data_IF_578001837425
#
_entry.id   IF_578001837425
#
_cell.length_a   1.000
_cell.length_b   1.000
_cell.length_c   1.000
_cell.angle_alpha   90.00
_cell.angle_beta   90.00
_cell.angle_gamma   90.00
#
_symmetry.space_group_name_H-M   'P 1'
#
loop_
_entity.id
_entity.type
_entity.pdbx_description
1 polymer ?
#
# COMPACT_ATOMS: atom_id res chain seq x y z
N UNK A 1 -1.68 1.30 -17.89
CA UNK A 1 -0.58 0.56 -19.20
C UNK A 1 -1.46 1.10 -20.58
N UNK A 2 -0.66 1.24 -21.55
CA UNK A 2 -1.06 1.93 -22.82
C UNK A 2 -2.15 1.54 -23.31
N UNK A 3 -2.52 -0.25 -23.34
CA UNK A 3 -3.83 -0.69 -23.40
C UNK A 3 -5.00 -0.20 -22.88
N UNK A 4 -4.92 0.02 -21.68
CA UNK A 4 -5.73 0.59 -20.97
C UNK A 4 -6.68 1.85 -21.26
N UNK A 5 -5.30 2.73 -21.61
CA UNK A 5 -5.46 3.98 -22.36
C UNK A 5 -6.25 3.95 -23.71
N UNK A 6 -5.93 2.88 -24.33
CA UNK A 6 -6.26 3.19 -25.75
C UNK A 6 -7.95 2.53 -25.48
N UNK A 7 -8.25 1.69 -24.49
CA UNK A 7 -9.29 0.74 -24.46
C UNK A 7 -10.81 2.21 -24.20
N UNK A 8 -10.00 3.08 -23.10
CA UNK A 8 -10.58 4.08 -22.58
C UNK A 8 -11.31 5.17 -23.72
N UNK A 9 -9.98 5.56 -24.51
CA UNK A 9 -10.25 6.67 -25.64
C UNK A 9 -11.46 6.33 -26.40
N UNK A 10 -11.50 4.91 -26.82
CA UNK A 10 -12.67 4.22 -27.19
C UNK A 10 -14.22 4.45 -26.55
N UNK A 11 -14.30 4.20 -25.79
CA UNK A 11 -15.17 4.44 -24.58
C UNK A 11 -15.38 5.83 -24.74
N UNK A 12 -14.22 7.13 -24.58
CA UNK A 12 -15.12 8.26 -24.44
C UNK A 12 -15.29 8.72 -25.84
N UNK A 13 -15.00 8.01 -27.10
CA UNK A 13 -15.03 8.22 -28.51
C UNK A 13 -16.50 7.86 -28.84
N UNK A 14 -16.97 6.61 -27.83
CA UNK A 14 -18.38 6.19 -28.09
C UNK A 14 -19.20 7.19 -26.92
N UNK A 15 -18.84 7.64 -26.40
CA UNK A 15 -19.86 8.50 -25.95
C UNK A 15 -20.19 7.66 -23.95
N UNK A 16 -19.65 6.45 -24.09
CA UNK A 16 -19.79 6.27 -22.51
C UNK A 16 -18.92 6.55 -21.48
N UNK A 17 -18.18 7.30 -21.65
CA UNK A 17 -17.63 8.21 -20.52
C UNK A 17 -18.35 9.19 -20.56
N UNK A 18 -19.10 10.06 -19.02
CA UNK A 18 -19.61 11.73 -19.04
C UNK A 18 -18.78 12.12 -18.01
N UNK A 19 -18.48 11.59 -16.74
CA UNK A 19 -17.84 12.29 -15.80
C UNK A 19 -18.28 12.84 -15.14
N UNK A 20 -19.74 12.89 -15.04
CA UNK A 20 -20.98 13.88 -14.04
C UNK A 20 -20.58 13.03 -12.81
N UNK A 21 -20.36 12.05 -12.49
CA UNK A 21 -20.57 11.49 -11.16
C UNK A 21 -19.48 10.02 -11.31
N UNK A 22 -18.31 10.10 -10.65
CA UNK A 22 -17.52 8.89 -10.71
C UNK A 22 -17.41 8.00 -8.92
N UNK A 23 -17.57 7.04 -9.03
CA UNK A 23 -17.35 6.07 -7.74
C UNK A 23 -16.21 6.18 -7.46
N UNK A 24 -14.99 6.03 -6.56
CA UNK A 24 -14.31 6.10 -6.46
C UNK A 24 -14.23 4.19 -5.03
N UNK A 25 -13.75 3.36 -4.94
CA UNK A 25 -13.88 2.08 -3.90
C UNK A 25 -12.30 1.26 -4.57
N UNK A 26 -11.96 0.46 -3.40
CA UNK A 26 -10.58 -0.09 -3.36
C UNK A 26 -11.46 -1.34 -3.23
N UNK A 27 -10.36 -2.39 -3.71
CA UNK A 27 -10.62 -3.69 -3.10
C UNK A 27 -9.75 -4.38 -2.91
N UNK A 28 -9.29 -5.89 -2.09
CA UNK A 28 -8.45 -6.45 -2.10
C UNK A 28 -8.13 -7.68 -2.95
N UNK A 29 -6.98 -7.58 -3.77
CA UNK A 29 -7.01 -9.14 -4.61
C UNK A 29 -5.86 -9.44 -4.41
N UNK A 30 -6.16 -10.90 -3.88
CA UNK A 30 -5.13 -12.06 -3.44
C UNK A 30 -3.83 -12.31 -4.39
N UNK A 31 -3.22 -12.07 -3.69
CA UNK A 31 -1.56 -12.70 -4.48
C UNK A 31 -1.42 -14.22 -4.29
N UNK A 32 -0.97 -14.42 -5.51
CA UNK A 32 -0.43 -16.14 -5.56
C UNK A 32 0.48 -16.37 -4.72
N UNK A 33 0.05 -16.41 -3.60
CA UNK A 33 1.50 -16.26 -2.35
C UNK A 33 0.52 -16.68 -1.11
N UNK A 34 1.61 -17.35 -0.32
CA UNK A 34 0.83 -17.90 1.13
C UNK A 34 1.72 -16.70 2.58
N UNK A 35 0.37 -16.44 3.31
CA UNK A 35 0.57 -15.54 4.06
C UNK A 35 2.01 -16.47 5.17
N UNK A 36 1.70 -17.59 5.43
CA UNK A 36 3.35 -18.27 5.93
C UNK A 36 4.51 -18.30 5.05
N UNK A 37 4.77 -18.07 3.87
CA UNK A 37 5.67 -17.31 3.41
C UNK A 37 6.46 -16.39 3.54
N UNK A 38 5.44 -15.16 4.63
CA UNK A 38 6.30 -13.99 5.02
C UNK A 38 6.53 -14.05 6.27
N UNK A 39 7.52 -13.28 6.46
CA UNK A 39 8.64 -13.16 7.31
C UNK A 39 8.67 -11.62 7.83
N UNK A 40 8.85 -11.54 9.33
CA UNK A 40 8.97 -10.19 9.82
C UNK A 40 10.44 -9.83 9.80
N UNK A 41 10.65 -8.27 9.57
CA UNK A 41 11.96 -8.00 9.70
C UNK A 41 13.06 -8.52 10.84
N UNK A 42 12.35 -8.93 12.06
CA UNK A 42 12.75 -9.14 13.43
C UNK A 42 12.93 -10.29 13.66
N UNK A 43 12.38 -11.28 12.69
CA UNK A 43 12.47 -12.64 12.68
C UNK A 43 13.58 -12.90 11.42
N UNK A 44 13.71 -12.46 10.25
CA UNK A 44 14.45 -12.32 9.77
C UNK A 44 16.00 -12.06 10.24
N UNK A 45 16.65 -10.77 11.02
CA UNK A 45 17.67 -10.88 11.37
C UNK A 45 18.74 -12.38 12.52
N UNK A 46 17.21 -12.49 13.29
CA UNK A 46 17.56 -13.72 14.10
C UNK A 46 17.66 -14.89 12.94
N UNK A 47 16.82 -15.27 12.27
CA UNK A 47 17.26 -16.09 11.26
C UNK A 47 18.64 -16.04 10.37
N UNK A 48 18.58 -15.31 10.29
CA UNK A 48 20.08 -14.88 9.41
C UNK A 48 21.54 -14.95 10.49
N UNK A 49 21.60 -14.85 11.85
CA UNK A 49 22.22 -15.01 12.67
C UNK A 49 22.31 -16.64 13.24
N UNK A 50 21.17 -17.41 12.86
CA UNK A 50 21.35 -18.86 13.11
C UNK A 50 21.92 -19.44 12.18
N UNK A 51 21.42 -18.95 10.78
CA UNK A 51 22.00 -19.37 9.90
C UNK A 51 23.66 -18.97 9.36
N UNK A 52 24.13 -18.44 9.66
CA UNK A 52 25.10 -17.94 9.25
C UNK A 52 26.16 -18.93 10.31
N UNK A 53 25.13 -19.07 11.66
CA UNK A 53 26.32 -19.72 12.47
C UNK A 53 26.45 -20.82 12.29
N UNK A 54 25.31 -21.72 11.62
CA UNK A 54 25.14 -23.00 11.00
C UNK A 54 26.12 -23.52 9.84
N UNK A 55 26.22 -22.20 8.95
CA UNK A 55 26.76 -22.31 7.78
C UNK A 55 28.39 -22.31 8.21
N UNK A 56 28.83 -21.96 8.71
CA UNK A 56 30.38 -21.53 9.90
C UNK A 56 30.86 -22.97 10.40
N UNK A 57 29.76 -23.26 10.85
CA UNK A 57 30.53 -24.81 11.65
C UNK A 57 30.09 -25.90 10.79
N UNK A 58 29.41 -25.63 9.60
CA UNK A 58 30.03 -26.74 8.86
C UNK A 58 31.11 -26.51 7.78
N UNK A 59 31.19 -25.62 7.79
CA UNK A 59 32.40 -25.29 7.14
C UNK A 59 33.91 -25.77 8.03
N UNK A 60 33.83 -25.03 9.10
CA UNK A 60 34.40 -25.84 9.77
C UNK A 60 34.58 -26.92 10.17
N UNK A 61 33.65 -27.88 10.10
CA UNK A 61 33.71 -29.19 10.20
C UNK A 61 34.32 -30.00 8.45
N UNK A 62 33.96 -29.67 7.87
CA UNK A 62 34.19 -30.02 6.47
C UNK A 62 35.73 -29.37 6.14
N UNK A 63 36.24 -28.66 6.69
CA UNK A 63 37.93 -28.00 6.98
C UNK A 63 38.28 -29.13 7.78
N UNK A 64 38.22 -29.20 8.91
CA UNK A 64 38.42 -29.99 9.76
C UNK A 64 38.89 -31.61 9.21
N UNK A 65 37.32 -32.54 8.87
CA UNK A 65 37.65 -33.28 8.02
C UNK A 65 38.10 -33.72 6.87
N UNK A 66 38.41 -32.34 5.85
CA UNK A 66 39.66 -32.74 5.19
C UNK A 66 41.32 -32.23 5.44
N UNK A 67 41.18 -31.61 6.67
CA UNK A 67 42.35 -31.80 7.13
C UNK A 67 43.02 -33.47 7.39
N UNK A 68 41.79 -34.21 8.26
CA UNK A 68 42.35 -35.35 8.77
C UNK A 68 42.22 -36.29 7.78
N UNK A 69 41.50 -36.58 6.68
CA UNK A 69 42.01 -37.28 5.52
C UNK A 69 42.87 -36.74 4.39
N UNK A 70 43.44 -35.22 4.36
CA UNK A 70 44.96 -34.78 3.88
C UNK A 70 45.91 -35.63 4.90
N UNK A 71 45.98 -35.66 6.43
CA UNK A 71 46.73 -36.53 6.84
C UNK A 71 46.82 -37.65 6.77
N UNK A 72 46.22 -38.92 6.27
CA UNK A 72 45.31 -40.05 6.30
C UNK A 72 46.27 -40.47 4.57
N UNK A 73 45.76 -40.02 3.80
CA UNK A 73 45.46 -40.25 2.64
C UNK A 73 46.09 -39.93 1.73
N UNK A 74 46.77 -38.32 1.62
CA UNK A 74 47.96 -37.74 0.60
C UNK A 74 46.57 -36.50 0.24
N UNK A 75 47.33 -35.56 -0.53
CA UNK A 75 46.64 -33.98 -0.67
C UNK A 75 46.13 -34.60 -2.36
N UNK A 76 46.04 -35.82 -2.61
CA UNK A 76 45.36 -35.81 -4.29
C UNK A 76 44.12 -36.71 -4.58
N UNK A 77 43.02 -36.18 -3.62
CA UNK A 77 41.63 -36.40 -3.76
C UNK A 77 40.67 -35.21 -2.88
N UNK A 78 40.50 -34.45 -3.80
CA UNK A 78 39.46 -33.47 -4.00
C UNK A 78 38.16 -33.97 -3.39
N UNK A 79 37.50 -33.91 -2.85
CA UNK A 79 36.08 -33.87 -2.39
C UNK A 79 35.54 -33.07 -2.29
N UNK A 80 35.64 -31.75 -3.91
CA UNK A 80 35.20 -30.73 -3.69
C UNK A 80 33.64 -30.32 -3.64
N UNK A 81 32.60 -31.58 -3.39
CA UNK A 81 31.64 -30.97 -3.65
C UNK A 81 30.61 -31.23 -2.13
N UNK A 82 30.57 -29.73 -2.24
CA UNK A 82 29.71 -28.77 -1.10
C UNK A 82 28.13 -30.03 -0.73
N UNK A 83 27.87 -30.37 0.27
CA UNK A 83 26.64 -31.34 0.31
C UNK A 83 25.32 -30.44 -0.13
N UNK A 84 25.01 -30.95 -1.05
CA UNK A 84 23.37 -30.34 -1.34
C UNK A 84 22.69 -29.71 -0.01
N UNK A 85 22.64 -30.00 1.08
CA UNK A 85 21.70 -29.20 2.10
C UNK A 85 22.39 -28.29 2.71
N UNK A 86 24.18 -27.90 2.55
CA UNK A 86 24.71 -26.94 2.45
C UNK A 86 24.07 -25.74 1.51
N UNK A 87 24.06 -26.60 0.80
CA UNK A 87 23.54 -25.42 -0.45
C UNK A 87 22.14 -24.82 -0.40
N UNK A 88 21.19 -25.50 -0.09
CA UNK A 88 20.02 -25.28 0.26
C UNK A 88 20.03 -24.13 1.45
N UNK A 89 21.10 -24.29 2.65
CA UNK A 89 20.99 -23.33 3.47
C UNK A 89 21.50 -21.81 3.30
N UNK A 90 22.59 -21.92 2.58
CA UNK A 90 23.30 -20.65 1.45
C UNK A 90 22.06 -20.30 0.81
N UNK A 91 21.78 -21.04 0.05
CA UNK A 91 20.24 -20.24 -0.85
C UNK A 91 18.63 -19.62 0.28
N UNK A 92 19.25 -20.27 1.19
CA UNK A 92 17.98 -20.21 2.05
C UNK A 92 18.37 -18.57 2.67
N UNK A 93 19.37 -18.49 3.52
CA UNK A 93 20.46 -17.50 3.57
C UNK A 93 20.06 -16.27 2.84
N UNK A 94 20.58 -16.45 1.38
CA UNK A 94 20.61 -15.64 0.35
C UNK A 94 19.19 -14.97 0.08
N UNK A 95 17.98 -15.50 0.11
CA UNK A 95 17.03 -15.05 0.15
C UNK A 95 16.65 -14.06 1.21
N UNK A 96 16.89 -14.26 2.27
CA UNK A 96 16.65 -13.68 3.92
C UNK A 96 17.37 -12.39 3.80
N UNK A 97 18.80 -12.37 3.31
CA UNK A 97 19.44 -10.91 3.05
C UNK A 97 18.64 -10.22 2.24
N UNK A 98 18.48 -10.55 0.96
CA UNK A 98 17.90 -10.18 -0.13
C UNK A 98 16.46 -9.26 0.58
N UNK A 99 15.86 -10.26 1.20
CA UNK A 99 14.53 -9.79 1.95
C UNK A 99 14.46 -8.54 2.77
N UNK A 100 15.65 -8.96 3.62
CA UNK A 100 15.77 -7.53 4.60
C UNK A 100 16.65 -6.09 3.50
N UNK A 101 17.30 -6.46 2.91
CA UNK A 101 17.68 -5.43 1.97
C UNK A 101 16.95 -4.64 1.27
N UNK A 102 15.82 -5.44 0.89
CA UNK A 102 15.18 -4.63 0.14
C UNK A 102 13.88 -3.57 1.32
N UNK A 103 13.47 -4.72 1.99
CA UNK A 103 12.91 -3.52 3.43
C UNK A 103 13.87 -2.47 3.87
N UNK A 104 15.12 -2.33 3.91
CA UNK A 104 15.95 -1.31 4.19
C UNK A 104 15.85 -0.73 3.50
N UNK A 105 16.28 -0.43 1.83
CA UNK A 105 15.89 0.38 1.19
C UNK A 105 14.55 0.90 0.61
N UNK A 106 13.26 0.27 1.27
CA UNK A 106 11.89 0.63 1.45
C UNK A 106 11.75 1.63 2.74
N UNK A 107 12.42 1.38 3.75
CA UNK A 107 11.89 2.30 4.74
C UNK A 107 13.16 3.83 4.48
N UNK A 108 14.34 3.44 4.02
CA UNK A 108 14.71 4.98 3.75
C UNK A 108 14.16 5.40 3.14
N UNK A 109 13.85 5.34 1.40
CA UNK A 109 13.04 5.56 0.66
C UNK A 109 11.83 6.69 1.41
N UNK A 110 10.99 5.44 2.17
CA UNK A 110 10.18 6.44 3.16
C UNK A 110 10.27 7.57 3.96
N UNK A 111 11.22 7.40 4.47
CA UNK A 111 11.94 8.13 5.41
C UNK A 111 12.59 9.90 4.89
N UNK A 112 13.25 9.43 3.68
CA UNK A 112 13.49 10.67 2.90
C UNK A 112 12.07 11.38 2.18
N UNK A 113 10.93 10.90 1.72
CA UNK A 113 9.77 11.24 1.40
C UNK A 113 9.20 11.97 2.56
N UNK A 114 9.00 11.42 4.26
CA UNK A 114 8.34 11.79 5.02
C UNK A 114 9.30 12.89 5.39
N UNK A 115 10.41 13.06 5.32
CA UNK A 115 11.29 14.28 5.80
C UNK A 115 11.39 15.50 4.86
N UNK A 116 11.38 15.26 3.19
CA UNK A 116 10.74 16.34 2.31
C UNK A 116 9.37 16.85 2.50
N UNK A 117 8.16 15.85 2.61
CA UNK A 117 6.71 16.34 3.50
C UNK A 117 6.86 17.38 4.63
N UNK A 118 7.82 16.92 5.24
CA UNK A 118 7.71 17.28 6.70
C UNK A 118 8.58 19.10 6.51
N UNK A 119 9.65 18.83 5.80
CA UNK A 119 10.18 20.25 5.56
C UNK A 119 9.25 21.26 4.59
N UNK A 120 8.46 20.42 3.64
CA UNK A 120 7.25 21.74 2.77
C UNK A 120 6.53 21.87 3.90
N UNK A 121 5.94 21.18 4.27
CA UNK A 121 4.87 21.60 5.71
C UNK A 121 5.29 22.97 6.95
N UNK A 122 6.86 22.81 7.02
CA UNK A 122 7.40 23.35 7.71
C UNK A 122 7.76 24.77 7.33
N UNK A 123 7.92 24.99 5.96
CA UNK A 123 8.34 26.15 5.48
C UNK A 123 6.79 27.22 4.96
N UNK A 124 5.91 26.30 4.49
CA UNK A 124 4.16 27.08 4.92
C UNK A 124 4.22 27.06 6.30
N UNK A 125 3.94 26.60 7.15
CA UNK A 125 3.70 27.42 8.65
C UNK A 125 4.69 28.40 8.71
N UNK A 126 5.92 28.31 8.24
CA UNK A 126 6.73 29.52 8.53
C UNK A 126 6.30 30.98 7.95
N UNK A 127 5.92 30.74 6.62
CA UNK A 127 5.29 31.59 5.20
C UNK A 127 3.89 32.09 6.08
N UNK A 128 3.44 31.27 6.86
CA UNK A 128 2.20 31.60 7.58
C UNK A 128 1.81 31.87 8.87
N UNK A 129 3.46 32.23 9.32
CA UNK A 129 3.36 32.39 10.77
C UNK A 129 2.99 32.01 12.00
N UNK A 130 2.84 30.39 11.36
CA UNK A 130 1.72 29.61 12.73
C UNK A 130 3.12 29.07 13.13
N UNK A 131 2.80 28.40 14.36
CA UNK A 131 3.65 27.73 15.44
C UNK A 131 3.36 26.47 15.17
N UNK A 132 3.99 25.35 14.97
CA UNK A 132 4.29 23.94 15.31
C UNK A 132 3.16 23.38 16.47
N UNK A 133 1.98 22.73 16.44
CA UNK A 133 1.12 22.76 17.65
C UNK A 133 1.73 21.59 18.17
N UNK A 134 1.79 21.29 19.43
CA UNK A 134 1.95 20.10 19.88
C UNK A 134 3.68 19.78 20.11
N UNK A 135 4.04 18.47 20.67
CA UNK A 135 5.20 17.99 20.58
C UNK A 135 5.79 17.59 19.79
N UNK A 136 6.79 17.73 19.52
CA UNK A 136 7.71 17.32 18.18
C UNK A 136 7.56 15.93 18.10
N UNK A 137 7.03 15.42 16.96
CA UNK A 137 7.09 13.61 15.95
C UNK A 137 8.46 13.53 16.25
N UNK A 138 8.60 11.84 16.64
CA UNK A 138 9.90 11.35 16.92
C UNK A 138 11.04 11.47 15.03
N UNK A 139 11.90 11.91 14.82
CA UNK A 139 12.03 11.84 13.25
C UNK A 139 12.07 10.48 12.44
N UNK A 140 11.84 10.66 11.65
CA UNK A 140 11.84 9.14 10.25
C UNK A 140 12.81 8.65 10.67
N UNK A 141 12.42 7.00 10.75
CA UNK A 141 13.43 6.02 10.89
C UNK A 141 13.76 5.88 9.17
N UNK A 142 15.31 5.86 9.24
CA UNK A 142 15.65 4.72 8.05
C UNK A 142 15.97 3.42 8.08
N UNK A 143 15.52 3.17 9.30
CA UNK A 143 15.76 1.46 9.80
C UNK A 143 13.87 0.57 9.33
N UNK A 144 13.87 -0.19 9.01
CA UNK A 144 12.33 -0.69 8.97
C UNK A 144 11.83 -1.30 10.43
N UNK A 145 10.60 -1.13 10.54
CA UNK A 145 9.86 -1.43 11.90
C UNK A 145 10.43 -2.87 12.35
N UNK A 146 10.28 -3.54 13.70
CA UNK A 146 10.69 -4.67 13.27
C UNK A 146 9.84 -5.52 13.38
N UNK A 147 8.65 -5.29 12.56
CA UNK A 147 7.00 -6.23 12.41
C UNK A 147 6.81 -5.66 11.00
N UNK A 148 7.60 -4.91 9.84
CA UNK A 148 7.74 -5.03 8.65
C UNK A 148 7.82 -6.52 8.04
N UNK A 149 7.09 -6.65 7.05
CA UNK A 149 6.84 -8.35 6.72
C UNK A 149 7.50 -7.71 5.30
N UNK A 150 8.00 -9.14 4.85
CA UNK A 150 8.43 -9.34 3.24
C UNK A 150 7.85 -10.73 3.30
N UNK A 151 7.20 -11.29 2.08
CA UNK A 151 6.56 -12.28 1.33
C UNK A 151 7.82 -13.13 0.23
N UNK A 152 8.45 -14.26 0.61
CA UNK A 152 9.17 -14.92 -0.19
C UNK A 152 9.10 -15.32 -1.53
N UNK A 153 7.28 -15.65 -1.73
CA UNK A 153 6.76 -16.28 -2.48
C UNK A 153 6.56 -14.52 -3.84
N UNK A 154 5.78 -13.51 -3.20
CA UNK A 154 5.55 -12.42 -3.75
C UNK A 154 5.92 -11.40 -3.20
N UNK A 155 7.39 -10.80 -3.61
CA UNK A 155 7.73 -9.56 -2.55
C UNK A 155 6.93 -8.42 -2.19
N UNK A 156 6.27 -7.49 -3.65
CA UNK A 156 5.49 -7.19 -3.45
C UNK A 156 4.15 -6.88 -3.36
N UNK A 157 3.74 -8.02 -2.56
CA UNK A 157 2.17 -8.15 -2.05
C UNK A 157 2.76 -8.25 -0.52
N UNK A 158 1.32 -7.68 0.46
CA UNK A 158 1.13 -7.31 1.93
C UNK A 158 0.40 -8.38 2.91
N UNK A 159 0.66 -8.63 4.13
CA UNK A 159 -0.36 -8.96 4.64
C UNK A 159 -1.70 -7.83 4.64
N UNK A 160 -2.66 -8.17 4.22
CA UNK A 160 -3.55 -6.99 4.34
C UNK A 160 -4.98 -7.57 4.83
N UNK A 161 -6.18 -7.21 5.78
CA UNK A 161 -7.09 -7.72 6.50
C UNK A 161 -8.08 -7.84 5.68
N UNK A 162 -9.03 -8.77 4.98
CA UNK A 162 -10.18 -8.78 4.32
C UNK A 162 -11.00 -9.70 5.34
N UNK A 163 -12.63 -10.01 4.54
CA UNK A 163 -13.52 -10.32 5.09
C UNK A 163 -13.50 -11.76 6.06
N UNK A 164 -12.53 -12.60 5.64
CA UNK A 164 -12.10 -14.31 5.81
C UNK A 164 -10.97 -13.61 6.63
N UNK A 165 -10.36 -12.75 6.73
CA UNK A 165 -9.22 -12.73 7.89
C UNK A 165 -8.13 -12.02 7.18
N UNK A 166 -6.77 -12.43 7.66
CA UNK A 166 -5.47 -11.72 6.83
C UNK A 166 -5.10 -12.84 5.43
N UNK A 167 -4.74 -12.34 4.56
CA UNK A 167 -4.37 -12.58 3.20
C UNK A 167 -3.45 -11.76 3.11
N UNK A 168 -2.67 -12.58 2.10
CA UNK A 168 -1.75 -11.37 1.15
C UNK A 168 -2.21 -11.11 0.46
N UNK A 169 -2.15 -10.11 -0.52
CA UNK A 169 -2.85 -9.31 -0.93
C UNK A 169 -2.04 -8.01 -1.48
N UNK A 170 -2.72 -7.56 -2.46
CA UNK A 170 -2.99 -6.04 -3.44
C UNK A 170 -3.80 -5.48 -2.76
N UNK A 171 -3.77 -3.80 -2.73
CA UNK A 171 -5.26 -3.71 -2.86
C UNK A 171 -5.36 -2.73 -4.22
N UNK A 172 -6.23 -3.15 -5.13
CA UNK A 172 -6.54 -2.54 -6.16
C UNK A 172 -7.60 -1.07 -5.77
N UNK A 173 -7.38 -0.09 -6.19
CA UNK A 173 -8.21 0.98 -6.48
C UNK A 173 -8.37 1.39 -7.80
N UNK A 174 -10.00 1.51 -7.69
CA UNK A 174 -10.36 1.76 -9.17
C UNK A 174 -11.62 3.33 -9.08
N UNK A 175 -11.67 3.95 -10.14
CA UNK A 175 -12.15 4.68 -9.93
C UNK A 175 -13.63 4.65 -11.21
N UNK A 176 -14.46 4.87 -11.20
CA UNK A 176 -15.73 4.18 -11.89
C UNK A 176 -16.48 5.56 -12.51
N UNK A 177 -16.70 5.51 -13.41
CA UNK A 177 -18.00 6.47 -14.44
C UNK A 177 -19.21 6.15 -14.16
N UNK A 178 -20.24 6.88 -13.59
CA UNK A 178 -21.68 6.25 -13.09
C UNK A 178 -22.32 6.00 -14.45
N UNK A 179 -22.13 6.51 -15.52
CA UNK A 179 -22.87 6.32 -16.89
C UNK A 179 -23.04 4.80 -17.51
N UNK A 180 -21.87 4.43 -17.55
CA UNK A 180 -21.88 2.84 -18.22
C UNK A 180 -20.50 2.25 -17.39
N UNK A 181 -20.67 2.17 -16.74
CA UNK A 181 -19.54 1.50 -15.39
C UNK A 181 -17.80 1.19 -15.88
N UNK A 182 -17.58 2.33 -16.60
CA UNK A 182 -16.30 2.37 -17.37
C UNK A 182 -15.44 3.09 -15.90
N UNK A 183 -13.84 2.01 -16.11
CA UNK A 183 -13.12 2.07 -15.38
C UNK A 183 -12.35 3.25 -15.82
N UNK A 184 -12.22 4.51 -15.19
CA UNK A 184 -11.63 6.06 -15.97
C UNK A 184 -10.49 5.81 -15.38
N UNK A 185 -9.97 5.44 -14.14
CA UNK A 185 -8.38 5.58 -13.64
C UNK A 185 -8.69 4.09 -12.54
N UNK A 186 -7.30 3.48 -12.62
CA UNK A 186 -6.90 2.53 -11.33
C UNK A 186 -5.81 2.42 -11.01
N UNK A 187 -5.34 2.29 -9.46
CA UNK A 187 -4.36 1.83 -9.22
C UNK A 187 -4.22 0.65 -8.33
N UNK A 188 -2.83 0.29 -7.96
CA UNK A 188 -2.35 -0.81 -7.18
C UNK A 188 -1.25 -0.49 -6.36
N UNK A 189 -1.70 -0.61 -5.27
CA UNK A 189 -1.03 -0.34 -4.27
C UNK A 189 -0.53 -1.38 -2.92
N UNK A 190 0.40 -1.19 -2.42
CA UNK A 190 0.64 -2.23 -1.24
C UNK A 190 0.30 -1.54 0.34
N UNK A 191 -0.76 -0.38 0.36
CA UNK A 191 -1.46 0.10 1.53
C UNK A 191 -2.47 -0.79 1.27
N UNK A 192 -2.55 -0.68 2.94
CA UNK A 192 -3.60 -1.66 3.37
C UNK A 192 -5.00 -1.05 3.73
N UNK A 193 -4.49 0.68 4.10
CA UNK A 193 -5.51 1.37 3.80
C UNK A 193 -6.07 2.37 2.45
N UNK A 194 -7.02 3.16 2.51
CA UNK A 194 -7.53 3.67 1.29
C UNK A 194 -7.51 5.39 1.09
N UNK A 195 -6.89 5.86 2.30
CA UNK A 195 -6.92 7.00 3.00
C UNK A 195 -6.24 8.08 1.95
N UNK A 196 -5.42 7.33 1.33
CA UNK A 196 -4.27 7.79 1.12
C UNK A 196 -4.30 7.82 -0.67
N UNK A 197 -5.19 7.39 -1.55
CA UNK A 197 -6.03 6.57 -2.46
C UNK A 197 -7.03 8.01 -3.43
N UNK A 198 -7.29 8.95 -2.98
CA UNK A 198 -8.03 9.24 -3.26
C UNK A 198 -7.22 10.29 -4.46
N UNK A 199 -6.64 11.62 -3.82
CA UNK A 199 -5.97 12.20 -4.65
C UNK A 199 -5.36 11.58 -5.73
N UNK A 200 -4.46 10.58 -5.86
CA UNK A 200 -3.82 9.52 -6.72
C UNK A 200 -4.81 9.83 -7.99
N UNK A 201 -5.88 8.98 -7.24
CA UNK A 201 -7.18 8.54 -8.15
C UNK A 201 -7.75 9.69 -8.98
N UNK A 202 -7.88 10.85 -8.77
CA UNK A 202 -8.35 12.05 -9.03
C UNK A 202 -7.53 12.71 -9.99
N UNK A 203 -6.18 12.51 -9.66
CA UNK A 203 -5.36 12.84 -10.79
C UNK A 203 -5.28 12.26 -11.86
N UNK A 204 -4.76 10.94 -11.67
CA UNK A 204 -5.18 9.66 -12.77
C UNK A 204 -6.35 9.71 -13.94
N UNK A 205 -7.81 10.18 -13.44
CA UNK A 205 -8.93 10.64 -14.23
C UNK A 205 -8.12 11.63 -14.90
N UNK A 206 -7.92 12.89 -14.57
CA UNK A 206 -7.15 14.10 -15.39
C UNK A 206 -6.25 13.58 -16.31
N UNK A 207 -5.18 13.02 -15.86
CA UNK A 207 -4.09 13.08 -16.89
C UNK A 207 -5.11 12.15 -18.06
N UNK A 208 -5.53 10.77 -17.79
CA UNK A 208 -5.98 9.53 -18.69
C UNK A 208 -6.98 10.57 -19.31
N UNK A 209 -8.08 11.21 -19.16
CA UNK A 209 -9.11 12.17 -20.03
C UNK A 209 -9.09 13.89 -19.93
N UNK A 210 -7.97 14.47 -19.81
CA UNK A 210 -7.40 15.57 -19.60
C UNK A 210 -9.21 16.54 -19.20
N UNK A 211 -9.60 15.98 -18.14
CA UNK A 211 -10.58 16.51 -17.97
C UNK A 211 -10.77 15.70 -16.96
N UNK A 212 -12.25 16.54 -15.51
CA UNK A 212 -12.03 15.98 -13.74
C UNK A 212 -13.67 15.73 -14.26
N UNK A 213 -13.71 14.80 -12.93
CA UNK A 213 -15.47 14.38 -13.02
C UNK A 213 -16.15 15.56 -12.36
N UNK A 214 -17.24 16.19 -12.61
CA UNK A 214 -18.12 17.10 -11.70
C UNK A 214 -18.52 16.85 -10.28
N UNK A 215 -18.43 15.21 -10.29
CA UNK A 215 -18.48 15.28 -8.55
C UNK A 215 -18.18 13.25 -8.75
N UNK A 216 -17.69 13.47 -6.84
CA UNK A 216 -17.02 11.97 -7.01
C UNK A 216 -17.37 11.25 -5.74
N UNK A 217 -17.80 10.01 -5.21
CA UNK A 217 -17.92 9.60 -3.90
C UNK A 217 -17.61 8.25 -3.57
N UNK A 218 -16.91 8.49 -2.75
CA UNK A 218 -15.95 7.45 -1.99
C UNK A 218 -16.59 7.13 -0.18
N UNK A 219 -15.90 5.72 -0.24
CA UNK A 219 -16.37 5.58 1.37
C UNK A 219 -15.66 6.16 2.52
N UNK A 220 -15.69 5.73 3.72
CA UNK A 220 -15.58 6.57 4.70
C UNK A 220 -14.09 6.33 5.20
N UNK A 221 -13.05 5.13 4.44
CA UNK A 221 -12.07 4.96 4.03
C UNK A 221 -11.01 5.94 4.25
N UNK A 222 -11.63 6.57 2.97
CA UNK A 222 -10.86 7.89 2.03
C UNK A 222 -11.59 9.20 2.72
N UNK A 223 -11.91 9.43 3.93
CA UNK A 223 -11.98 10.47 4.67
C UNK A 223 -10.74 11.10 5.11
N UNK A 224 -10.70 12.47 4.78
CA UNK A 224 -9.43 12.90 5.76
C UNK A 224 -9.93 14.54 5.33
N UNK A 225 -9.49 15.27 6.27
CA UNK A 225 -9.27 16.72 6.36
C UNK A 225 -8.61 16.75 4.92
N UNK A 226 -7.62 16.39 4.95
CA UNK A 226 -6.73 16.74 3.59
C UNK A 226 -7.38 16.46 2.17
N UNK A 227 -7.84 14.73 2.06
CA UNK A 227 -8.51 14.59 0.83
C UNK A 227 -9.63 15.52 0.43
N UNK A 228 -10.70 16.28 1.40
CA UNK A 228 -11.55 16.84 1.26
C UNK A 228 -11.41 18.31 0.65
N UNK A 229 -10.32 18.68 1.43
CA UNK A 229 -9.44 20.02 0.99
C UNK A 229 -8.62 20.17 -0.25
N UNK A 230 -8.67 18.49 -0.63
CA UNK A 230 -7.87 18.43 -2.18
C UNK A 230 -9.14 18.30 -3.47
N UNK A 231 -10.21 17.65 -3.14
CA UNK A 231 -11.21 17.78 -3.69
C UNK A 231 -11.63 19.41 -4.11
N UNK A 232 -11.94 20.04 -2.92
CA UNK A 232 -12.57 21.44 -3.23
C UNK A 232 -11.27 22.01 -4.08
N UNK A 233 -9.81 21.92 -3.68
CA UNK A 233 -9.12 22.60 -4.67
C UNK A 233 -8.97 22.45 -6.04
N UNK A 234 -9.33 20.62 -6.09
CA UNK A 234 -9.99 20.22 -8.05
C UNK A 234 -10.69 21.01 -8.01
N UNK A 235 -11.96 21.25 -7.34
CA UNK A 235 -13.02 21.98 -8.22
C UNK A 235 -14.09 20.66 -8.04
N UNK A 236 -13.70 19.64 -7.64
CA UNK A 236 -14.58 18.14 -7.84
C UNK A 236 -15.51 18.37 -6.56
N UNK A 237 -16.94 17.99 -6.83
CA UNK A 237 -18.32 18.27 -5.65
C UNK A 237 -17.73 16.61 -5.06
N UNK A 238 -17.03 16.86 -3.88
CA UNK A 238 -16.66 15.79 -2.91
C UNK A 238 -18.12 14.70 -2.40
N UNK A 239 -18.36 13.55 -1.87
CA UNK A 239 -19.50 12.84 -1.32
C UNK A 239 -18.50 11.77 -0.50
N UNK A 240 -17.58 12.50 0.07
CA UNK A 240 -16.91 10.70 0.89
C UNK A 240 -17.50 11.14 2.49
N UNK A 241 -17.81 9.73 2.51
CA UNK A 241 -18.40 9.62 3.94
C UNK A 241 -17.87 9.52 5.38
N UNK A 242 -18.34 10.99 6.23
CA UNK A 242 -17.25 10.21 7.37
C UNK A 242 -17.64 9.22 8.15
N UNK A 243 -17.05 8.69 8.68
CA UNK A 243 -16.83 7.86 9.31
C UNK A 243 -18.14 7.20 10.06
N UNK A 244 -18.46 6.33 10.60
CA UNK A 244 -19.49 6.34 12.52
C UNK A 244 -19.21 6.83 13.47
N UNK A 245 -19.33 7.89 14.08
CA UNK A 245 -19.08 8.03 15.15
C UNK A 245 -19.28 6.81 16.31
N UNK A 246 -17.95 6.30 16.90
CA UNK A 246 -18.38 5.33 17.78
C UNK A 246 -18.64 5.62 18.99
N UNK A 247 -18.13 6.66 19.75
CA UNK A 247 -18.43 7.63 20.78
C UNK A 247 -18.03 8.66 20.54
N UNK A 248 -18.89 9.68 21.12
CA UNK A 248 -18.46 11.24 21.14
C UNK A 248 -17.40 11.79 22.16
N UNK A 249 -16.13 10.81 21.77
CA UNK A 249 -15.05 11.42 22.92
C UNK A 249 -14.67 13.05 22.69
N UNK A 250 -15.11 13.54 23.95
CA UNK A 250 -14.18 14.72 24.42
C UNK A 250 -15.61 15.75 24.54
N UNK A 251 -15.44 17.10 25.86
CA UNK A 251 -16.57 17.98 25.92
C UNK A 251 -17.41 18.39 25.05
N UNK A 252 -17.22 18.70 23.44
CA UNK A 252 -17.84 19.40 22.25
C UNK A 252 -18.79 18.15 21.60
N UNK A 253 -18.78 16.60 21.67
CA UNK A 253 -19.17 15.74 20.67
C UNK A 253 -18.79 15.86 18.93
N UNK A 254 -17.88 17.11 18.63
CA UNK A 254 -17.88 17.30 17.68
C UNK A 254 -16.70 16.08 16.89
N UNK A 255 -16.86 15.63 15.96
CA UNK A 255 -16.04 13.92 15.52
C UNK A 255 -15.50 14.66 14.19
N UNK A 256 -14.25 14.63 13.85
CA UNK A 256 -13.81 15.28 12.67
C UNK A 256 -13.39 16.53 12.79
N UNK A 257 -12.97 17.15 11.46
CA UNK A 257 -12.24 18.53 11.68
C UNK A 257 -13.65 19.52 11.01
N UNK A 258 -13.53 20.88 10.49
CA UNK A 258 -14.76 21.53 9.68
C UNK A 258 -14.78 21.19 8.84
N UNK A 259 -14.53 20.56 7.73
CA UNK A 259 -15.15 19.76 6.68
C UNK A 259 -15.43 18.45 6.47
N UNK A 260 -14.63 17.79 7.20
CA UNK A 260 -15.38 16.47 7.58
C UNK A 260 -17.13 16.35 8.58
N UNK A 261 -17.08 17.86 9.17
CA UNK A 261 -18.41 17.57 9.59
C UNK A 261 -19.39 18.52 8.66
N UNK A 262 -18.99 19.71 7.78
CA UNK A 262 -19.48 20.19 6.88
C UNK A 262 -20.04 18.80 5.41
N UNK A 263 -19.12 18.09 5.08
CA UNK A 263 -19.42 16.63 4.68
C UNK A 263 -20.36 15.87 5.23
N UNK A 264 -20.35 15.84 6.45
CA UNK A 264 -21.50 14.97 7.13
C UNK A 264 -23.27 15.14 7.20
N UNK A 265 -23.08 16.80 7.27
CA UNK A 265 -23.87 17.77 6.84
C UNK A 265 -24.86 17.53 5.85
N UNK A 266 -23.56 17.83 4.44
CA UNK A 266 -23.90 17.69 2.79
C UNK A 266 -24.46 16.06 2.99
N UNK A 267 -24.23 15.18 3.13
CA UNK A 267 -24.47 13.86 2.81
C UNK A 267 -26.15 13.59 3.66
N UNK A 268 -26.05 14.08 4.93
CA UNK A 268 -27.49 13.80 5.48
C UNK A 268 -28.30 14.36 5.27
N UNK A 269 -28.27 15.99 4.83
CA UNK A 269 -29.27 16.84 4.13
C UNK A 269 -29.65 16.51 2.68
N UNK A 270 -28.97 16.01 1.86
CA UNK A 270 -29.38 15.42 0.65
C UNK A 270 -29.81 13.96 0.91
N UNK A 271 -29.72 13.41 1.71
CA UNK A 271 -30.37 11.59 2.17
C UNK A 271 -29.93 10.83 0.97
N UNK A 272 -31.29 10.22 0.11
CA UNK A 272 -31.42 9.20 -0.84
C UNK A 272 -31.13 10.07 -2.14
N UNK A 273 -30.81 11.35 -2.81
CA UNK A 273 -30.40 11.82 -3.67
C UNK A 273 -29.22 12.09 -4.00
N UNK A 274 -28.61 11.75 -3.05
CA UNK A 274 -26.78 11.96 -3.21
C UNK A 274 -25.80 11.02 -3.99
N UNK A 275 -25.18 10.95 -4.94
CA UNK A 275 -24.20 10.63 -5.39
C UNK A 275 -23.65 9.40 -4.95
N UNK A 276 -23.67 10.04 -3.37
CA UNK A 276 -22.85 8.97 -1.92
C UNK A 276 -23.97 7.50 -2.22
N UNK A 277 -25.01 7.47 -2.45
CA UNK A 277 -26.33 6.63 -2.35
C UNK A 277 -25.88 5.21 -3.64
N UNK A 278 -25.71 6.18 -4.73
CA UNK A 278 -25.45 5.11 -5.87
C UNK A 278 -23.96 4.45 -5.68
N UNK A 279 -22.99 5.11 -5.15
CA UNK A 279 -21.82 4.68 -4.89
C UNK A 279 -21.59 2.81 -4.98
N UNK A 280 -22.41 2.37 -4.49
CA UNK A 280 -22.42 0.72 -4.59
C UNK A 280 -22.87 0.40 -5.64
N UNK A 281 -23.75 0.75 -6.25
CA UNK A 281 -24.61 0.23 -7.49
C UNK A 281 -23.46 0.60 -8.55
N UNK A 282 -22.69 1.66 -8.50
CA UNK A 282 -21.50 1.88 -9.67
C UNK A 282 -20.14 0.98 -9.88
N UNK A 283 -19.69 0.65 -8.43
CA UNK A 283 -18.11 0.36 -8.50
C UNK A 283 -18.55 -1.12 -7.94
N UNK A 284 -19.72 -2.11 -7.14
CA UNK A 284 -19.59 -3.07 -6.65
C UNK A 284 -19.69 -4.14 -7.64
N UNK A 285 -20.61 -3.88 -8.82
CA UNK A 285 -20.84 -5.05 -10.00
C UNK A 285 -19.48 -4.74 -10.68
N UNK A 286 -18.47 -3.66 -11.10
CA UNK A 286 -17.21 -3.82 -11.51
C UNK A 286 -16.39 -4.60 -10.68
N UNK A 287 -15.96 -4.62 -9.91
CA UNK A 287 -15.18 -5.29 -8.93
C UNK A 287 -15.57 -7.19 -8.77
N UNK A 288 -17.10 -6.85 -9.01
CA UNK A 288 -17.94 -8.44 -8.99
C UNK A 288 -17.09 -9.23 -10.21
N UNK A 289 -17.12 -8.45 -11.27
CA UNK A 289 -16.58 -8.90 -12.47
C UNK A 289 -15.08 -8.95 -12.83
N UNK A 290 -14.50 -7.98 -12.51
CA UNK A 290 -12.56 -8.44 -12.08
C UNK A 290 -12.42 -9.81 -11.23
N UNK A 291 -13.12 -10.21 -9.99
CA UNK A 291 -13.08 -11.25 -9.33
C UNK A 291 -13.05 -12.62 -9.39
N UNK A 292 -13.99 -12.50 -10.90
CA UNK A 292 -14.80 -13.80 -11.11
C UNK A 292 -13.78 -14.66 -12.17
#
# INVERSE_FOLDING_TARGET
>A
SALFLQVLKLCETAGLVKLGHVALDGTKIKANASKHKAMSYERMKKREAELKAEVARMLAAAEAADSEEDETFGQDKRGDEMPDWAGDKQKRLAKIQQAMAALEADARLAAEEERRIEAEKEQQRQAEGRKKPGKPAAPPSDQPDPKSQRNFTDPESRIMKSKDGFVQAYNAQAAVDAGAQIIVAHELTQCGNDQGQLVPLIEAIENNLRRKPDQASADSGYCSESNLEALEAHGVDGYVAPGRAKHPTGANGKIGGPLTQRMRKKIDDGGFATPYRLRKQVVEPVFGQIKQ
#
